data_IF_183861843807
#
_entry.id   IF_183861843807
#
_cell.length_a   1.000
_cell.length_b   1.000
_cell.length_c   1.000
_cell.angle_alpha   90.00
_cell.angle_beta   90.00
_cell.angle_gamma   90.00
#
_symmetry.space_group_name_H-M   'P 1'
#
loop_
_entity.id
_entity.type
_entity.pdbx_description
1 polymer ?
#
# COMPACT_ATOMS: atom_id res chain seq x y z
N UNK A 1 5.41 -12.60 -3.87
CA UNK A 1 3.86 -12.02 -2.94
C UNK A 1 4.18 -10.28 -2.44
N UNK A 2 2.71 -9.49 -3.18
CA UNK A 2 3.05 -8.44 -2.63
C UNK A 2 1.86 -8.16 -1.75
N UNK A 3 1.98 -7.13 -0.31
CA UNK A 3 0.57 -6.55 0.10
C UNK A 3 0.56 -5.49 0.35
N UNK A 4 -0.98 -5.31 -0.11
CA UNK A 4 -1.48 -3.65 -0.26
C UNK A 4 -2.61 -3.58 1.23
N UNK A 5 -2.67 -2.40 1.55
CA UNK A 5 -3.97 -1.67 2.35
C UNK A 5 -3.55 -2.09 3.74
N UNK A 6 -2.01 -2.21 4.07
CA UNK A 6 -1.55 -2.55 5.74
C UNK A 6 -0.46 -1.21 5.62
N UNK A 7 -1.31 -0.18 6.09
CA UNK A 7 -1.03 0.96 6.88
C UNK A 7 -1.68 1.68 8.05
N UNK A 8 -1.30 1.40 9.05
CA UNK A 8 -1.91 1.62 10.30
C UNK A 8 -1.93 3.41 10.93
N UNK A 9 -1.23 4.03 9.79
CA UNK A 9 -1.36 5.53 10.51
C UNK A 9 -2.58 6.21 9.99
N UNK A 10 -2.88 7.23 10.80
CA UNK A 10 -3.58 8.56 10.50
C UNK A 10 -3.25 9.56 9.37
N UNK A 11 -1.88 9.28 9.39
CA UNK A 11 -1.26 10.36 8.25
C UNK A 11 -0.77 9.66 7.69
N UNK A 12 0.09 9.84 6.17
CA UNK A 12 0.45 9.74 4.91
C UNK A 12 1.88 10.15 5.41
N UNK A 13 3.05 9.56 4.93
CA UNK A 13 4.60 9.85 4.98
C UNK A 13 4.83 11.68 4.24
N UNK A 14 3.77 12.39 3.50
CA UNK A 14 3.57 13.70 2.93
C UNK A 14 2.80 14.28 4.62
N UNK A 15 2.12 13.82 5.27
CA UNK A 15 0.87 14.43 6.11
C UNK A 15 -0.10 14.16 5.70
N UNK A 16 -0.61 13.86 4.73
CA UNK A 16 -2.26 13.85 4.73
C UNK A 16 -2.82 12.66 4.97
N UNK A 17 -4.18 12.89 5.63
CA UNK A 17 -5.10 12.45 6.61
C UNK A 17 -5.51 10.79 5.92
N UNK A 18 -5.03 9.93 6.55
CA UNK A 18 -5.64 8.32 5.87
C UNK A 18 -6.73 8.14 6.51
N UNK A 19 -7.79 7.37 5.86
CA UNK A 19 -9.10 6.50 6.33
C UNK A 19 -8.23 5.09 7.10
N UNK A 20 -8.93 4.92 8.26
CA UNK A 20 -8.66 3.70 8.54
C UNK A 20 -8.95 2.44 7.98
N UNK A 21 -10.08 2.39 7.13
CA UNK A 21 -10.55 1.55 6.15
C UNK A 21 -10.72 2.65 4.71
N UNK A 22 -9.96 1.50 3.78
CA UNK A 22 -10.39 2.21 2.35
C UNK A 22 -11.91 2.80 1.98
N UNK A 23 -12.67 2.14 2.21
CA UNK A 23 -14.34 2.25 1.85
C UNK A 23 -15.37 3.23 3.45
N UNK A 24 -14.44 3.62 4.22
CA UNK A 24 -14.97 4.28 4.94
C UNK A 24 -15.71 5.66 4.56
N UNK A 25 -16.66 6.10 4.95
CA UNK A 25 -16.64 7.70 4.83
C UNK A 25 -16.30 8.55 5.54
N UNK A 26 -15.69 8.10 6.55
CA UNK A 26 -15.50 9.17 7.67
C UNK A 26 -14.55 8.64 8.27
N UNK A 27 -13.12 9.94 8.74
CA UNK A 27 -11.86 8.50 10.37
C UNK A 27 -12.86 8.16 10.73
N UNK A 28 -12.43 6.71 11.06
CA UNK A 28 -12.51 6.12 12.40
C UNK A 28 -11.44 6.00 13.27
N UNK A 29 -11.87 5.47 15.03
CA UNK A 29 -10.46 5.13 15.05
C UNK A 29 -9.66 3.95 15.09
N UNK A 30 -8.57 4.27 15.28
CA UNK A 30 -7.32 2.84 14.94
C UNK A 30 -6.73 2.53 16.46
N UNK A 31 -7.62 2.53 17.04
CA UNK A 31 -7.40 2.02 18.46
C UNK A 31 -8.00 0.82 18.66
N UNK A 32 -6.84 -0.37 18.45
CA UNK A 32 -7.96 -2.09 18.81
C UNK A 32 -6.86 -2.09 20.29
N UNK A 33 -7.38 -2.59 21.49
CA UNK A 33 -6.62 -3.86 22.15
C UNK A 33 -6.20 -5.02 21.82
N UNK A 34 -7.30 -5.30 20.79
CA UNK A 34 -6.46 -6.67 20.09
C UNK A 34 -5.34 -7.25 19.54
N UNK A 35 -4.73 -5.99 18.93
CA UNK A 35 -3.71 -5.59 17.97
C UNK A 35 -2.90 -4.73 17.93
N UNK A 36 -1.78 -4.90 17.96
CA UNK A 36 -0.21 -3.89 17.86
C UNK A 36 0.31 -3.45 16.63
N UNK A 37 -0.38 -2.79 16.06
CA UNK A 37 -0.38 -2.64 14.72
C UNK A 37 0.60 -1.99 14.03
N UNK A 38 1.00 -1.06 15.69
CA UNK A 38 2.89 -0.84 14.81
C UNK A 38 3.60 -1.53 14.42
N UNK A 39 3.56 -2.21 15.58
CA UNK A 39 4.67 -3.61 16.16
C UNK A 39 4.60 -4.70 14.50
N UNK A 40 3.38 -4.71 14.29
CA UNK A 40 2.80 -5.58 13.16
C UNK A 40 3.50 -5.07 11.72
N UNK A 41 3.41 -3.42 11.53
CA UNK A 41 3.77 -3.08 10.62
C UNK A 41 5.25 -2.70 10.60
N UNK A 42 5.64 -2.95 11.67
CA UNK A 42 7.51 -2.47 11.72
C UNK A 42 7.80 -3.75 11.15
N UNK A 43 7.58 -5.30 11.71
CA UNK A 43 7.59 -6.43 11.09
C UNK A 43 7.78 -6.49 9.64
N UNK A 44 6.56 -6.23 8.84
CA UNK A 44 6.06 -6.36 8.03
C UNK A 44 6.92 -5.43 6.69
N UNK A 45 7.69 -4.25 7.35
CA UNK A 45 9.08 -3.22 6.51
C UNK A 45 10.10 -4.04 7.02
N UNK A 46 10.17 -4.63 7.79
CA UNK A 46 11.73 -6.03 8.08
C UNK A 46 11.21 -6.65 6.73
N UNK A 47 10.31 -7.45 6.82
CA UNK A 47 10.17 -8.60 5.59
C UNK A 47 10.59 -7.91 4.05
N UNK A 48 9.96 -6.99 3.82
CA UNK A 48 9.73 -6.06 2.59
C UNK A 48 11.22 -5.78 2.54
N UNK A 49 12.27 -5.19 3.56
CA UNK A 49 13.43 -4.95 3.39
C UNK A 49 14.34 -5.85 3.08
N UNK A 50 14.14 -7.12 3.87
CA UNK A 50 14.80 -8.14 3.36
C UNK A 50 14.68 -8.98 2.40
N UNK A 51 13.26 -8.40 1.40
CA UNK A 51 12.96 -8.92 0.39
C UNK A 51 12.07 -10.16 0.25
N UNK A 52 11.56 -10.38 1.38
CA UNK A 52 10.57 -11.44 1.52
C UNK A 52 9.07 -11.30 0.69
N UNK A 53 8.70 -9.98 1.12
CA UNK A 53 7.80 -9.80 0.25
C UNK A 53 7.61 -8.09 -0.25
N UNK A 54 6.66 -7.52 -1.22
CA UNK A 54 7.10 -6.12 -1.27
C UNK A 54 5.40 -5.86 -0.53
N UNK A 55 6.02 -5.03 0.98
CA UNK A 55 4.78 -4.11 1.29
C UNK A 55 4.97 -2.53 0.29
N UNK A 56 3.58 -2.58 -0.33
CA UNK A 56 3.33 -1.21 -0.55
C UNK A 56 2.61 0.06 -0.28
N UNK A 57 3.28 0.95 -0.29
CA UNK A 57 2.31 2.11 0.80
C UNK A 57 2.19 3.15 -0.34
N UNK A 58 3.11 3.47 -1.00
CA UNK A 58 3.03 4.43 -2.06
C UNK A 58 2.09 4.32 -3.36
N UNK A 59 1.64 5.32 -3.91
CA UNK A 59 0.82 5.12 -4.94
C UNK A 59 1.47 4.52 -6.09
N UNK A 60 0.49 3.42 -6.58
CA UNK A 60 1.04 2.66 -7.87
C UNK A 60 1.63 3.62 -9.02
N UNK A 61 2.80 3.21 -9.48
CA UNK A 61 2.92 3.99 -10.99
C UNK A 61 2.05 3.58 -11.86
N UNK A 62 1.56 4.87 -12.51
CA UNK A 62 0.38 4.62 -13.88
C UNK A 62 1.66 3.32 -15.00
N UNK A 63 0.65 3.08 -15.30
CA UNK A 63 1.30 1.72 -16.15
C UNK A 63 1.24 2.98 -17.54
N UNK A 64 2.82 3.07 -17.51
CA UNK A 64 3.16 3.81 -18.76
C UNK A 64 2.47 2.88 -20.40
N UNK A 65 1.81 3.36 -20.74
CA UNK A 65 1.51 2.58 -22.59
C UNK A 65 2.47 2.85 -23.23
N UNK A 66 3.53 3.29 -23.11
CA UNK A 66 5.01 3.45 -23.90
C UNK A 66 5.99 2.52 -24.10
N UNK A 67 5.67 1.18 -23.81
CA UNK A 67 6.03 0.31 -24.47
C UNK A 67 4.99 -0.35 -25.09
N UNK A 68 5.78 0.05 -26.48
CA UNK A 68 5.35 -0.17 -27.78
C UNK A 68 4.65 -1.59 -28.20
N UNK A 69 3.30 -1.52 -28.13
CA UNK A 69 2.40 -2.98 -28.32
C UNK A 69 2.83 -3.15 -29.68
N UNK A 70 3.17 -4.55 -30.40
CA UNK A 70 3.68 -4.81 -31.36
C UNK A 70 2.11 -4.53 -31.66
N UNK A 71 2.31 -3.81 -33.04
CA UNK A 71 1.56 -3.63 -33.96
C UNK A 71 1.10 -4.81 -35.10
N UNK A 72 0.43 -5.53 -34.69
CA UNK A 72 -0.12 -6.65 -35.43
C UNK A 72 -0.36 -6.21 -36.88
N UNK A 73 0.85 -6.58 -37.29
CA UNK A 73 0.14 -6.26 -38.89
C UNK A 73 -0.35 -7.42 -39.29
N UNK A 74 -1.61 -7.11 -39.70
CA UNK A 74 -2.84 -8.04 -40.21
C UNK A 74 -2.37 -7.86 -41.65
N UNK A 75 -1.94 -9.06 -42.68
CA UNK A 75 -2.15 -9.53 -43.60
C UNK A 75 -3.30 -9.67 -44.26
#
# INVERSE_FOLDING_TARGET
MTLYGFYPYDKDPQGNEVLHHYYEPNLTDFHTKSHNFDKEHKMLRSLHAKGFLRLAIDPCKPYNTTTTAPVRSTN
#
